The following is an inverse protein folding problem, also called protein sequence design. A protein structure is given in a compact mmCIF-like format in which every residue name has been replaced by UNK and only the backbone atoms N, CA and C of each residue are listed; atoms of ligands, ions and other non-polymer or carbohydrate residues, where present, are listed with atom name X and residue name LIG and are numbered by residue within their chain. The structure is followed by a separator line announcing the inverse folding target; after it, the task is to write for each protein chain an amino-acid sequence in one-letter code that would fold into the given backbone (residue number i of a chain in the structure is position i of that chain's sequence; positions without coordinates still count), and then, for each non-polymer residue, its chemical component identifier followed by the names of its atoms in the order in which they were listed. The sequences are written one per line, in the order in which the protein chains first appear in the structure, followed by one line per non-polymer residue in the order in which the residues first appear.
data_IF_358716401038
#
_entry.id   IF_358716401038
#
_cell.length_a   1.000
_cell.length_b   1.000
_cell.length_c   1.000
_cell.angle_alpha   90.00
_cell.angle_beta   90.00
_cell.angle_gamma   90.00
#
_symmetry.space_group_name_H-M   'P 1'
#
loop_
_entity.id
_entity.type
_entity.pdbx_description
1 polymer ?
#
# COMPACT_ATOMS: atom_id res chain seq x y z
N UNK A 1 7.84 -20.09 -10.20
CA UNK A 1 8.01 -21.58 -9.57
C UNK A 1 7.85 -21.55 -7.81
N UNK A 2 9.11 -21.56 -7.61
CA UNK A 2 9.73 -21.45 -5.96
C UNK A 2 9.00 -20.47 -5.18
N UNK A 3 8.16 -19.02 -5.70
CA UNK A 3 7.76 -18.12 -4.84
C UNK A 3 6.40 -18.35 -4.61
N UNK A 4 5.93 -18.57 -5.72
CA UNK A 4 4.61 -19.15 -6.34
C UNK A 4 4.00 -20.45 -5.24
N UNK A 5 5.15 -21.36 -5.14
CA UNK A 5 4.57 -22.60 -4.24
C UNK A 5 4.52 -22.10 -2.95
N UNK A 6 5.84 -21.09 -2.33
CA UNK A 6 5.81 -20.62 -1.56
C UNK A 6 4.49 -20.11 -0.56
N UNK A 7 3.98 -18.85 -1.78
CA UNK A 7 2.84 -18.80 -1.48
C UNK A 7 1.59 -19.70 -0.97
N UNK A 8 1.55 -20.36 -1.77
CA UNK A 8 0.60 -21.57 -1.93
C UNK A 8 0.49 -22.04 -0.43
N UNK A 9 1.42 -23.01 -0.05
CA UNK A 9 1.87 -23.17 0.53
C UNK A 9 1.98 -23.14 2.08
N UNK A 10 2.20 -21.58 2.03
CA UNK A 10 2.21 -20.61 3.52
C UNK A 10 1.16 -20.03 3.96
N UNK A 11 0.95 -19.01 2.91
CA UNK A 11 -0.82 -18.01 3.44
C UNK A 11 -1.78 -19.30 4.10
N UNK A 12 -1.99 -20.16 4.26
CA UNK A 12 -2.38 -21.06 4.58
C UNK A 12 -2.30 -21.22 6.04
N UNK A 13 -0.90 -21.48 6.18
CA UNK A 13 -0.46 -21.61 7.61
C UNK A 13 -0.19 -20.61 8.62
N UNK A 14 0.19 -19.06 7.74
CA UNK A 14 -0.16 -17.78 8.16
C UNK A 14 -1.74 -17.88 9.02
N UNK A 15 -1.39 -17.48 10.51
CA UNK A 15 -2.67 -17.23 11.88
C UNK A 15 -3.03 -15.96 11.63
N UNK A 16 -1.65 -14.85 11.28
CA UNK A 16 -1.98 -13.34 11.36
C UNK A 16 -1.15 -12.80 10.43
N UNK A 17 -1.80 -11.61 9.43
CA UNK A 17 -1.01 -10.92 8.86
C UNK A 17 -0.42 -9.93 9.65
N UNK A 18 1.16 -9.64 9.26
CA UNK A 18 2.33 -8.60 9.61
C UNK A 18 1.59 -7.12 9.00
N UNK A 19 1.52 -6.50 10.45
CA UNK A 19 0.70 -4.66 9.57
C UNK A 19 1.89 -4.08 9.56
N UNK A 20 3.56 -4.24 9.35
CA UNK A 20 4.49 -3.22 9.49
C UNK A 20 4.96 -2.64 8.20
N UNK A 21 5.40 -1.39 8.28
CA UNK A 21 5.46 -0.46 7.39
C UNK A 21 6.90 -0.78 6.81
N UNK A 22 7.10 -1.80 6.87
CA UNK A 22 8.43 -2.84 6.08
C UNK A 22 8.60 -4.12 5.62
N UNK A 23 9.36 -4.80 5.00
CA UNK A 23 9.23 -5.73 4.54
C UNK A 23 8.23 -6.56 4.59
N UNK A 24 8.12 -7.11 6.01
CA UNK A 24 7.18 -8.18 6.37
C UNK A 24 5.95 -7.97 5.81
N UNK A 25 5.66 -6.97 5.26
CA UNK A 25 3.97 -6.22 5.48
C UNK A 25 3.40 -7.41 4.64
N UNK A 26 2.37 -7.98 4.74
CA UNK A 26 1.58 -8.97 4.33
C UNK A 26 0.63 -8.57 3.43
N UNK A 27 -0.03 -7.06 3.20
CA UNK A 27 -0.65 -6.40 2.31
C UNK A 27 -0.09 -6.35 1.29
N UNK A 28 0.96 -5.46 1.29
CA UNK A 28 2.05 -5.37 0.10
C UNK A 28 2.60 -6.57 -0.75
N UNK A 29 2.85 -7.59 0.24
CA UNK A 29 3.43 -8.96 -0.83
C UNK A 29 2.45 -9.57 -1.10
N UNK A 30 1.08 -9.50 -0.56
CA UNK A 30 0.10 -9.96 -1.93
C UNK A 30 -0.32 -9.42 -3.19
N UNK A 31 -0.34 -7.72 -2.60
CA UNK A 31 -1.18 -7.10 -3.97
C UNK A 31 0.01 -6.93 -4.56
N UNK A 32 1.29 -6.92 -4.42
CA UNK A 32 2.41 -6.89 -5.98
C UNK A 32 2.58 -8.72 -6.14
N UNK A 33 2.34 -9.21 -5.59
CA UNK A 33 1.96 -10.69 -6.26
C UNK A 33 0.54 -10.90 -6.85
N UNK A 34 -0.20 -10.08 -7.14
CA UNK A 34 -1.62 -10.55 -7.80
C UNK A 34 -1.50 -10.41 -9.22
N UNK A 35 -0.83 -9.08 -9.55
CA UNK A 35 -0.66 -9.22 -10.76
C UNK A 35 -0.41 -10.03 -11.93
N UNK A 36 1.09 -10.87 -11.33
CA UNK A 36 1.54 -12.23 -11.51
C UNK A 36 0.58 -13.46 -11.30
N UNK A 37 -0.16 -13.57 -10.29
CA UNK A 37 -1.32 -14.66 -9.85
C UNK A 37 -2.35 -14.36 -10.72
N UNK A 38 -3.05 -13.48 -11.48
CA UNK A 38 -3.76 -13.02 -12.16
C UNK A 38 -3.78 -13.50 -12.96
N UNK A 39 -2.25 -12.96 -13.94
CA UNK A 39 -1.59 -13.69 -15.10
C UNK A 39 -1.20 -15.24 -15.37
N UNK A 40 -1.19 -15.73 -14.38
CA UNK A 40 -1.24 -17.10 -14.31
C UNK A 40 -2.70 -18.18 -14.28
N UNK A 41 -3.64 -17.12 -13.55
CA UNK A 41 -5.02 -17.76 -13.50
C UNK A 41 -5.61 -17.45 -15.46
N UNK A 42 -4.99 -16.47 -16.28
CA UNK A 42 -5.33 -17.00 -17.38
C UNK A 42 -5.12 -17.93 -18.30
N UNK A 43 -4.00 -18.21 -17.70
CA UNK A 43 -3.02 -19.47 -18.12
C UNK A 43 -3.86 -20.46 -17.61
N UNK A 44 -4.76 -20.85 -16.91
CA UNK A 44 -5.59 -22.07 -16.61
C UNK A 44 -4.32 -22.39 -15.21
N UNK A 45 -3.88 -21.69 -14.37
CA UNK A 45 -3.51 -21.61 -12.78
C UNK A 45 -3.87 -21.05 -11.61
N UNK A 46 -4.92 -21.05 -11.76
CA UNK A 46 -5.52 -19.84 -10.11
C UNK A 46 -4.95 -20.21 -9.16
N UNK A 47 -4.41 -21.16 -8.54
CA UNK A 47 -3.94 -21.68 -7.67
C UNK A 47 -3.58 -20.79 -6.78
N UNK A 48 -2.30 -19.96 -7.56
CA UNK A 48 -1.57 -18.57 -6.77
C UNK A 48 -3.15 -17.38 -6.15
N UNK A 49 -3.99 -17.54 -7.20
CA UNK A 49 -4.60 -16.00 -7.50
C UNK A 49 -5.82 -16.19 -6.12
N UNK A 50 -6.03 -17.75 -5.73
CA UNK A 50 -6.94 -18.17 -5.14
C UNK A 50 -6.82 -17.90 -4.02
N UNK A 51 -5.52 -18.59 -3.61
CA UNK A 51 -4.71 -18.11 -2.11
C UNK A 51 -4.54 -16.96 -1.55
N UNK A 52 -4.36 -16.00 -2.52
CA UNK A 52 -3.94 -14.35 -2.23
C UNK A 52 -5.89 -14.04 -2.04
N UNK A 53 -6.79 -14.18 -2.67
CA UNK A 53 -8.25 -13.61 -2.44
C UNK A 53 -8.64 -14.35 -1.63
N UNK A 54 -8.72 -15.73 -1.13
CA UNK A 54 -8.73 -15.93 0.67
C UNK A 54 -7.89 -15.82 1.65
N UNK A 55 -6.42 -16.08 1.23
CA UNK A 55 -6.07 -14.65 2.78
C UNK A 55 -6.57 -13.34 2.86
N UNK A 56 -6.53 -12.62 2.03
CA UNK A 56 -6.61 -11.60 2.29
C UNK A 56 -8.25 -11.30 2.51
N UNK A 57 -9.00 -12.01 2.21
CA UNK A 57 -9.82 -12.14 2.85
C UNK A 57 -10.48 -12.12 4.33
N UNK A 58 -9.27 -13.14 4.32
CA UNK A 58 -9.44 -13.88 6.04
C UNK A 58 -8.66 -12.71 6.62
N UNK A 59 -7.84 -11.92 6.43
CA UNK A 59 -6.98 -11.15 7.27
C UNK A 59 -7.84 -9.73 7.72
N UNK A 60 -8.12 -9.44 5.82
CA UNK A 60 -8.90 -7.72 6.14
C UNK A 60 -10.00 -7.80 5.73
N UNK A 61 -11.18 -8.30 5.24
CA UNK A 61 -12.59 -7.97 5.18
C UNK A 61 -13.44 -7.92 6.64
N UNK A 62 -12.56 -8.22 7.35
CA UNK A 62 -13.50 -7.52 9.02
C UNK A 62 -12.78 -6.27 9.15
N UNK A 63 -11.84 -5.96 9.18
CA UNK A 63 -11.21 -4.95 9.32
C UNK A 63 -12.01 -3.40 9.86
N UNK A 64 -11.90 -2.81 10.97
CA UNK A 64 -12.87 -1.87 10.94
C UNK A 64 -11.79 -0.56 11.48
N UNK A 65 -11.98 0.48 11.66
CA UNK A 65 -11.38 1.72 12.86
C UNK A 65 -9.65 2.05 12.67
N UNK A 66 -8.92 1.30 11.33
CA UNK A 66 -7.52 1.27 11.39
C UNK A 66 -6.81 2.32 12.41
N UNK A 67 -6.02 1.96 13.11
CA UNK A 67 -5.60 3.07 14.12
C UNK A 67 -4.31 3.56 13.75
N UNK A 68 -4.61 4.00 12.43
CA UNK A 68 -3.88 5.08 11.73
C UNK A 68 -3.08 6.26 12.44
N UNK A 69 -3.54 6.53 13.29
CA UNK A 69 -2.59 7.42 14.41
C UNK A 69 -1.14 6.92 14.52
N UNK A 70 -1.08 5.73 14.64
CA UNK A 70 0.17 5.69 14.95
C UNK A 70 1.29 5.09 13.75
N UNK A 71 0.96 5.35 12.70
CA UNK A 71 1.70 5.49 11.61
C UNK A 71 2.38 6.65 11.92
N UNK A 72 3.79 6.94 11.05
CA UNK A 72 4.48 6.59 10.62
C UNK A 72 4.91 5.56 12.00
N UNK A 73 6.24 4.54 11.62
CA UNK A 73 7.08 3.96 12.67
C UNK A 73 8.17 5.01 11.80
N UNK A 74 9.43 4.88 13.11
CA UNK A 74 11.05 5.52 12.28
C UNK A 74 11.43 4.99 10.91
N UNK A 75 11.10 3.55 10.61
CA UNK A 75 12.02 3.17 9.21
C UNK A 75 10.81 2.55 8.47
N UNK A 76 9.66 3.25 8.35
CA UNK A 76 8.46 2.54 7.50
C UNK A 76 9.12 2.77 6.48
N UNK A 77 8.96 2.57 5.36
CA UNK A 77 8.80 2.73 3.74
C UNK A 77 7.34 2.03 3.23
N UNK A 78 6.36 1.67 3.83
CA UNK A 78 5.19 1.25 3.70
C UNK A 78 4.06 1.89 4.48
N UNK A 79 2.87 2.14 4.24
CA UNK A 79 1.81 2.37 5.22
C UNK A 79 1.00 1.19 5.02
N UNK A 80 0.54 0.59 6.29
CA UNK A 80 -0.02 -0.77 6.58
C UNK A 80 -0.82 -0.35 6.20
N UNK A 81 -1.89 0.43 6.57
CA UNK A 81 -2.95 1.23 6.52
C UNK A 81 -3.45 1.02 5.04
N UNK A 82 -2.60 1.99 4.37
CA UNK A 82 -2.70 1.95 2.82
C UNK A 82 -2.83 0.92 1.83
N UNK A 83 -2.06 0.13 2.17
CA UNK A 83 -1.30 -0.94 1.79
C UNK A 83 -1.99 -2.03 1.53
N UNK A 84 -3.48 -1.89 2.43
CA UNK A 84 -4.63 -2.43 2.77
C UNK A 84 -5.49 -2.32 2.58
N UNK A 85 -5.89 -0.79 2.14
CA UNK A 85 -6.50 -0.30 1.69
C UNK A 85 -6.71 -0.68 0.13
N UNK A 86 -5.50 -0.62 -0.83
CA UNK A 86 -4.79 -0.30 -2.05
C UNK A 86 -5.35 -2.13 -2.40
N UNK A 87 -4.56 -2.87 -1.50
CA UNK A 87 -4.94 -4.11 -1.61
C UNK A 87 -6.81 -4.78 -1.95
N UNK A 88 -7.23 -4.14 -0.66
CA UNK A 88 -9.24 -4.50 -0.45
C UNK A 88 -9.85 -4.26 -1.97
N UNK A 89 -9.17 -2.67 -2.59
CA UNK A 89 -9.71 -1.97 -3.42
C UNK A 89 -9.70 -2.65 -4.96
N UNK A 90 -8.36 -3.66 -5.27
CA UNK A 90 -8.23 -4.94 -6.26
C UNK A 90 -9.07 -5.78 -5.83
N UNK A 91 -9.47 -6.41 -4.68
CA UNK A 91 -9.82 -7.39 -4.68
C UNK A 91 -11.54 -7.26 -4.40
N UNK A 92 -12.04 -6.41 -3.90
CA UNK A 92 -13.59 -6.33 -3.70
C UNK A 92 -14.40 -5.61 -5.10
N UNK A 93 -15.50 -6.16 -5.40
CA UNK A 93 -16.62 -5.26 -6.15
C UNK A 93 -16.31 -3.89 -6.16
N UNK A 94 -16.42 -2.37 -6.90
CA UNK A 94 -16.19 -1.37 -6.34
C UNK A 94 -17.21 -0.52 -5.43
N UNK A 95 -18.78 -1.23 -5.12
CA UNK A 95 -20.01 -0.74 -3.92
C UNK A 95 -19.59 -1.33 -2.88
N UNK A 96 -18.70 -3.01 -2.86
CA UNK A 96 -17.93 -3.47 -1.71
C UNK A 96 -16.66 -3.20 -1.40
N UNK A 97 -15.68 -2.37 -1.87
CA UNK A 97 -14.59 -1.74 -1.95
C UNK A 97 -15.64 0.05 -0.94
N UNK A 98 -16.12 0.30 -1.51
CA UNK A 98 -16.74 1.78 -1.05
C UNK A 98 -16.86 1.52 0.52
N UNK A 99 -17.74 1.11 0.59
CA UNK A 99 -18.25 0.36 1.69
C UNK A 99 -17.74 -0.18 2.73
N UNK A 100 -16.41 -0.71 2.63
CA UNK A 100 -15.75 -1.49 3.24
C UNK A 100 -14.70 -0.80 3.96
N UNK A 101 -14.17 0.27 2.99
CA UNK A 101 -13.44 1.35 3.56
C UNK A 101 -14.23 2.61 4.28
N UNK A 102 -14.92 2.62 4.05
CA UNK A 102 -15.80 3.65 5.38
C UNK A 102 -15.95 2.97 6.69
N UNK A 103 -15.93 1.90 6.72
CA UNK A 103 -15.97 1.26 8.10
C UNK A 103 -14.48 1.01 8.48
N UNK A 104 -13.51 0.91 7.59
CA UNK A 104 -11.64 0.74 7.56
C UNK A 104 -11.28 2.01 7.84
N UNK A 105 -11.65 3.14 7.21
CA UNK A 105 -10.91 4.34 7.35
C UNK A 105 -12.39 5.62 7.30
N UNK A 106 -12.99 5.71 8.17
CA UNK A 106 -14.01 6.76 8.11
C UNK A 106 -14.24 7.67 7.49
N UNK A 107 -13.14 8.73 8.19
CA UNK A 107 -12.52 10.07 7.70
C UNK A 107 -12.15 10.95 6.60
N UNK A 108 -11.52 10.14 5.47
CA UNK A 108 -10.58 9.91 4.71
C UNK A 108 -11.31 11.46 4.12
N UNK A 109 -12.35 11.60 3.38
CA UNK A 109 -13.06 12.69 3.06
C UNK A 109 -12.55 14.00 3.67
N UNK A 110 -12.21 14.14 4.73
CA UNK A 110 -12.33 15.15 5.72
C UNK A 110 -10.21 15.26 5.65
N UNK A 111 -9.59 13.73 5.22
CA UNK A 111 -8.34 14.31 5.42
C UNK A 111 -7.60 13.67 6.73
N UNK A 112 -8.59 12.32 7.41
CA UNK A 112 -8.26 12.24 8.44
C UNK A 112 -8.23 10.56 8.52
N UNK A 113 -7.20 9.72 9.45
CA UNK A 113 -6.40 10.40 10.11
C UNK A 113 -5.11 11.39 9.50
N UNK A 114 -5.04 12.29 9.94
CA UNK A 114 -4.00 13.04 10.10
C UNK A 114 -2.83 13.08 9.33
N UNK A 115 -1.88 11.48 10.07
CA UNK A 115 -0.76 11.41 10.21
C UNK A 115 -0.68 10.74 8.88
N UNK A 116 -1.65 10.18 8.01
CA UNK A 116 -1.48 10.10 7.01
C UNK A 116 -1.64 10.81 5.16
N UNK A 117 -2.09 11.89 5.89
CA UNK A 117 -2.31 13.05 4.82
C UNK A 117 -0.78 13.89 4.94
N UNK A 118 0.17 13.93 6.34
CA UNK A 118 0.88 14.41 6.27
C UNK A 118 2.10 13.88 5.71
N UNK A 119 3.19 14.35 5.33
CA UNK A 119 4.45 13.43 4.63
C UNK A 119 5.20 12.89 6.01
N UNK A 120 5.99 12.22 5.79
CA UNK A 120 6.97 11.94 6.87
C UNK A 120 8.29 12.68 6.85
N UNK A 121 8.92 12.77 7.94
CA UNK A 121 10.19 13.94 7.44
C UNK A 121 11.24 12.94 7.94
N UNK A 122 12.20 13.05 6.94
CA UNK A 122 12.94 12.56 6.69
C UNK A 122 14.86 13.34 7.16
N UNK A 123 14.92 12.79 8.39
CA UNK A 123 15.58 13.75 9.38
C UNK A 123 17.34 13.19 9.20
N UNK A 124 17.49 11.97 8.32
CA UNK A 124 19.05 11.52 7.88
C UNK A 124 18.83 11.26 6.59
N UNK A 125 19.02 11.53 5.30
CA UNK A 125 18.68 10.74 4.32
C UNK A 125 20.24 9.85 3.89
N UNK A 126 21.46 9.72 4.51
CA UNK A 126 22.56 9.10 4.83
C UNK A 126 22.35 7.63 5.76
N UNK A 127 21.52 7.85 6.12
CA UNK A 127 21.04 6.89 7.15
C UNK A 127 20.30 5.68 6.68
N UNK A 128 20.04 4.38 6.89
CA UNK A 128 19.89 3.21 5.84
C UNK A 128 18.55 2.86 6.46
N UNK A 129 17.84 3.66 7.50
CA UNK A 129 16.32 3.09 8.28
C UNK A 129 15.72 4.53 8.17
N UNK A 130 16.10 5.85 8.42
CA UNK A 130 15.72 6.56 8.18
C UNK A 130 15.20 6.76 6.69
N UNK A 131 15.99 7.06 5.76
CA UNK A 131 15.77 7.09 4.04
C UNK A 131 14.92 6.08 4.05
N UNK A 132 14.46 5.59 4.38
CA UNK A 132 13.32 4.42 4.38
C UNK A 132 11.60 5.44 4.31
N UNK A 133 11.83 6.19 4.83
CA UNK A 133 10.63 7.18 4.75
C UNK A 133 10.60 8.31 3.51
N UNK A 134 11.30 8.53 3.08
CA UNK A 134 11.45 9.05 1.68
C UNK A 134 10.36 8.18 0.43
N UNK A 135 11.02 6.61 0.78
CA UNK A 135 10.01 5.54 -0.22
C UNK A 135 8.21 5.39 0.14
N UNK A 136 8.48 5.74 1.67
CA UNK A 136 6.94 6.10 2.34
C UNK A 136 5.90 6.83 2.12
N UNK A 137 6.62 8.07 1.49
CA UNK A 137 6.28 9.45 1.16
C UNK A 137 5.76 8.38 -0.61
N UNK A 138 6.55 8.00 -1.12
CA UNK A 138 6.56 7.85 -2.32
C UNK A 138 5.02 7.07 -2.64
N UNK A 139 5.22 5.43 -1.65
CA UNK A 139 4.50 4.92 -1.18
C UNK A 139 2.80 5.12 -1.18
N UNK A 140 3.12 6.01 0.08
CA UNK A 140 1.40 6.54 0.09
C UNK A 140 0.88 7.26 -0.54
N UNK A 141 1.48 7.99 -1.15
CA UNK A 141 1.26 8.62 -2.94
C UNK A 141 0.20 7.56 -4.19
N UNK A 142 1.34 6.67 -3.99
CA UNK A 142 0.85 5.80 -4.81
C UNK A 142 -0.10 4.98 -4.66
N UNK A 143 -0.58 4.74 -3.63
CA UNK A 143 -1.69 3.47 -2.76
C UNK A 143 -2.90 4.50 -2.98
N UNK A 144 -2.78 6.07 -2.49
CA UNK A 144 -3.77 7.04 -2.00
C UNK A 144 -4.16 7.08 -4.04
N UNK A 145 -3.61 7.76 -4.80
CA UNK A 145 -3.79 7.97 -6.27
C UNK A 145 -5.19 5.66 -6.58
N UNK A 146 -4.21 4.79 -6.39
CA UNK A 146 -4.66 4.16 -6.69
C UNK A 146 -5.99 3.29 -5.80
N UNK A 147 -6.03 3.91 -4.67
CA UNK A 147 -7.50 3.70 -3.97
C UNK A 147 -8.48 4.76 -4.49
N UNK A 148 -8.73 6.26 -5.15
CA UNK A 148 -9.22 7.30 -5.32
C UNK A 148 -9.50 6.68 -6.51
N UNK A 149 -8.74 5.67 -7.94
CA UNK A 149 -9.14 5.47 -8.80
C UNK A 149 -10.34 4.20 -8.73
N UNK A 150 -9.75 3.42 -7.80
CA UNK A 150 -10.97 2.33 -7.04
C UNK A 150 -11.98 2.76 -7.15
N UNK A 151 -12.58 4.35 -6.61
CA UNK A 151 -13.47 4.99 -5.75
C UNK A 151 -14.17 5.37 -7.07
N UNK A 152 -13.62 5.38 -8.14
CA UNK A 152 -13.89 6.13 -9.44
C UNK A 152 -14.72 7.72 -8.89
N UNK A 153 -14.47 8.63 -10.31
CA UNK A 153 -15.26 9.95 -10.62
C UNK A 153 -16.34 10.14 -9.59
N UNK A 154 -16.50 10.78 -8.77
CA UNK A 154 -17.65 11.61 -7.98
C UNK A 154 -17.69 11.50 -6.33
N UNK A 155 -16.81 10.23 -5.90
CA UNK A 155 -17.07 9.83 -4.49
C UNK A 155 -16.18 11.23 -3.84
N UNK A 156 -16.47 11.26 -2.57
CA UNK A 156 -16.52 12.47 -1.83
C UNK A 156 -14.85 12.68 -1.02
N UNK A 157 -14.52 11.18 -1.38
CA UNK A 157 -13.03 11.20 -0.82
C UNK A 157 -12.33 11.43 -1.68
N UNK A 158 -12.31 11.26 -3.33
CA UNK A 158 -11.29 11.14 -4.19
C UNK A 158 -10.44 12.14 -4.14
N UNK A 159 -10.55 14.11 -4.11
CA UNK A 159 -10.12 15.03 -4.42
C UNK A 159 -9.19 15.50 -3.05
N UNK A 160 -9.67 15.02 -1.55
CA UNK A 160 -8.76 14.78 -0.66
C UNK A 160 -7.67 13.17 -0.92
N UNK A 161 -7.56 12.56 -1.48
CA UNK A 161 -6.71 11.09 -1.53
C UNK A 161 -5.68 11.87 -3.04
N UNK A 162 -6.32 12.87 -3.74
CA UNK A 162 -5.36 12.99 -4.95
C UNK A 162 -4.44 14.23 -4.20
N UNK A 163 -4.99 14.91 -3.63
CA UNK A 163 -4.05 16.10 -2.96
C UNK A 163 -3.00 15.95 -2.21
N UNK A 164 -3.67 14.36 -1.43
CA UNK A 164 -2.91 13.94 -0.33
C UNK A 164 -1.64 12.98 -1.02
N UNK A 165 -2.18 12.67 -2.19
CA UNK A 165 -0.45 12.06 -2.96
C UNK A 165 0.17 12.91 -3.56
N UNK A 166 -0.08 14.21 -4.26
CA UNK A 166 0.08 14.64 -4.80
C UNK A 166 1.60 15.63 -3.61
N UNK A 167 0.99 15.80 -2.40
CA UNK A 167 1.63 16.35 -1.42
C UNK A 167 2.81 15.82 -0.80
N UNK A 168 2.71 14.11 -0.78
CA UNK A 168 3.39 13.27 -0.78
C UNK A 168 4.72 12.99 -1.88
N UNK A 169 3.98 13.41 -3.24
CA UNK A 169 4.95 12.81 -4.29
C UNK A 169 6.09 13.96 -3.83
N UNK A 170 5.70 15.53 -3.71
CA UNK A 170 6.38 16.40 -3.92
C UNK A 170 7.71 16.58 -3.13
N UNK A 171 7.73 16.22 -1.97
CA UNK A 171 8.46 16.17 -1.06
C UNK A 171 9.63 15.01 -1.28
N UNK A 172 9.13 13.75 -1.90
CA UNK A 172 10.42 12.86 -2.47
C UNK A 172 10.94 12.52 -3.40
N UNK A 173 9.90 12.94 -4.36
CA UNK A 173 10.44 12.53 -5.84
C UNK A 173 12.03 13.48 -6.11
N UNK A 174 12.50 14.20 -5.76
CA UNK A 174 13.30 14.71 -6.12
C UNK A 174 14.78 14.24 -5.55
N UNK A 175 14.30 13.30 -4.39
CA UNK A 175 15.32 12.45 -4.00
C UNK A 175 15.68 11.27 -4.89
N UNK A 176 15.35 10.83 -5.58
CA UNK A 176 15.06 10.04 -6.76
C UNK A 176 16.75 9.90 -7.51
N UNK A 177 17.04 11.10 -7.10
CA UNK A 177 18.22 11.23 -7.92
C UNK A 177 19.37 12.52 -7.48
N UNK A 178 20.50 12.68 -7.62
CA UNK A 178 22.02 13.51 -7.11
C UNK A 178 21.39 13.62 -5.79
N UNK A 179 21.70 12.22 -4.76
CA UNK A 179 20.96 12.37 -3.67
C UNK A 179 21.92 11.30 -3.15
N UNK A 180 21.35 10.72 -1.67
CA UNK A 180 22.97 9.91 -1.24
C UNK A 180 22.46 8.92 -1.89
N UNK A 181 23.65 7.71 -1.94
CA UNK A 181 23.08 5.92 -2.06
C UNK A 181 22.27 5.68 -1.47
N UNK A 182 21.70 5.92 0.00
CA UNK A 182 20.55 4.70 1.16
C UNK A 182 19.24 5.39 0.19
N UNK A 183 19.13 6.57 -0.38
CA UNK A 183 17.69 6.66 -0.64
C UNK A 183 18.11 6.07 -2.64
N UNK A 184 18.65 6.67 -3.34
CA UNK A 184 18.72 6.34 -4.79
C UNK A 184 18.52 5.20 -5.08
N UNK A 185 19.26 4.26 -4.53
CA UNK A 185 19.24 3.03 -5.19
C UNK A 185 18.50 2.08 -5.28
N UNK A 186 16.86 2.19 -4.48
CA UNK A 186 15.76 1.55 -4.64
C UNK A 186 14.83 2.36 -4.49
N UNK A 187 14.73 3.69 -4.39
CA UNK A 187 13.92 4.45 -3.93
C UNK A 187 12.96 5.24 -5.71
N UNK A 188 13.64 4.36 -6.39
CA UNK A 188 13.50 4.69 -8.01
C UNK A 188 12.22 3.77 -8.02
N UNK A 189 12.30 2.55 -7.85
CA UNK A 189 10.69 1.64 -7.49
C UNK A 189 9.78 2.02 -7.21
N UNK A 190 10.04 3.16 -6.08
CA UNK A 190 8.76 3.21 -5.42
C UNK A 190 8.02 4.66 -6.49
N UNK A 191 8.94 5.31 -7.28
CA UNK A 191 8.65 6.81 -7.84
C UNK A 191 7.94 5.85 -9.13
N UNK A 192 9.03 4.65 -9.46
CA UNK A 192 8.09 3.82 -10.34
C UNK A 192 5.75 3.56 -10.12
N UNK A 193 6.26 3.04 -9.49
CA UNK A 193 4.80 2.54 -8.43
C UNK A 193 3.82 4.06 -8.70
N UNK A 194 4.23 5.07 -8.17
CA UNK A 194 3.43 6.32 -7.81
C UNK A 194 3.13 6.78 -9.54
N UNK A 195 3.93 6.40 -10.58
CA UNK A 195 3.99 7.14 -11.43
C UNK A 195 3.41 6.25 -12.90
N UNK A 196 2.84 5.25 -12.53
CA UNK A 196 1.86 4.10 -12.92
C UNK A 196 0.54 3.68 -12.56
N UNK A 197 0.40 4.32 -11.70
CA UNK A 197 -1.25 4.23 -11.27
C UNK A 197 -2.30 4.85 -12.26
#
# INVERSE_FOLDING_TARGET
AVITRGFIHWLPLLTYPQRVGTHPNTAFALLRSLDHATNLTEQGQPELENVIRASARRFFAGDTDYPARYEPSGADFLSAALSEAELMSRLLFPGDFAAWLDMFMPDLATGEPLQLFIPAVVSDGSDGQLAHLAGLNLSRGASFLAIASALGPGDARVNALQDAAETHANVSLDAVRGSDYMLEHWLAAYATLLLSV
#
